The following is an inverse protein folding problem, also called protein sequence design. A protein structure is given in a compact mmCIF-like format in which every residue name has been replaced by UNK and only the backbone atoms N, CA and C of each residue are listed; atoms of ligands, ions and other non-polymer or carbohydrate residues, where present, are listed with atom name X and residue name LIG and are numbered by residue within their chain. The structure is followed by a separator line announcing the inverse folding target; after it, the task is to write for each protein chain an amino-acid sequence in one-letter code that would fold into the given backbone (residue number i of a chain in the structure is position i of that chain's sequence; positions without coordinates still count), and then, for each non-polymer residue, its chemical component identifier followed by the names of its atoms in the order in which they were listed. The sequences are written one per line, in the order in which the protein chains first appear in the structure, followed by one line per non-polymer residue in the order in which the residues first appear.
data_IF_830519908978
#
_entry.id   IF_830519908978
#
_cell.length_a   1.000
_cell.length_b   1.000
_cell.length_c   1.000
_cell.angle_alpha   90.00
_cell.angle_beta   90.00
_cell.angle_gamma   90.00
#
_symmetry.space_group_name_H-M   'P 1'
#
loop_
_entity.id
_entity.type
_entity.pdbx_description
1 polymer ?
#
# COMPACT_ATOMS: atom_id res chain seq x y z
N UNK A 1 18.10 -22.17 -6.92
CA UNK A 1 17.51 -22.27 -5.45
C UNK A 1 16.98 -21.17 -5.16
N UNK A 2 16.21 -20.54 -6.13
CA UNK A 2 16.07 -19.50 -6.23
C UNK A 2 13.96 -18.99 -6.46
N UNK A 3 13.64 -19.74 -6.93
CA UNK A 3 12.37 -19.87 -7.39
C UNK A 3 11.22 -20.00 -6.83
N UNK A 4 11.72 -19.90 -5.03
CA UNK A 4 11.21 -20.17 -3.93
C UNK A 4 10.98 -17.97 -3.63
N UNK A 5 11.91 -17.63 -3.94
CA UNK A 5 12.02 -16.04 -3.63
C UNK A 5 11.61 -15.30 -4.33
N UNK A 6 11.17 -15.66 -5.73
CA UNK A 6 10.51 -14.76 -6.52
C UNK A 6 8.66 -15.12 -6.61
N UNK A 7 8.29 -16.34 -6.28
CA UNK A 7 6.81 -16.97 -5.61
C UNK A 7 6.46 -15.90 -4.69
N UNK A 8 7.37 -16.07 -3.65
CA UNK A 8 7.07 -15.11 -2.11
C UNK A 8 7.05 -13.76 -2.49
N UNK A 9 8.04 -13.08 -3.37
CA UNK A 9 7.81 -11.80 -3.13
C UNK A 9 6.74 -11.55 -3.98
N UNK A 10 6.63 -11.81 -5.35
CA UNK A 10 4.96 -11.87 -6.18
C UNK A 10 3.97 -12.01 -5.13
N UNK A 11 3.62 -12.68 -4.21
CA UNK A 11 3.00 -12.72 -2.83
C UNK A 11 2.80 -11.32 -2.25
N UNK A 12 3.60 -11.20 -1.83
CA UNK A 12 3.96 -10.12 -0.66
C UNK A 12 3.65 -8.96 -1.75
N UNK A 13 4.13 -8.84 -2.70
CA UNK A 13 3.67 -7.42 -3.60
C UNK A 13 1.97 -7.71 -3.84
N UNK A 14 1.67 -9.09 -3.74
CA UNK A 14 0.25 -8.71 -3.82
C UNK A 14 -0.19 -8.51 -2.67
N UNK A 15 0.04 -8.53 -1.75
CA UNK A 15 -0.89 -8.39 -0.19
C UNK A 15 -0.41 -7.28 -0.10
N UNK A 16 0.27 -6.23 -0.33
CA UNK A 16 0.42 -4.75 -0.32
C UNK A 16 0.03 -4.21 -0.80
N UNK A 17 -0.38 -4.55 -2.10
CA UNK A 17 -1.35 -4.15 -3.49
C UNK A 17 -2.66 -3.81 -2.65
N UNK A 18 -2.93 -5.36 -1.85
CA UNK A 18 -4.47 -5.43 -1.31
C UNK A 18 -4.78 -4.43 0.26
N UNK A 19 -3.20 -4.25 1.08
CA UNK A 19 -3.72 -3.28 2.17
C UNK A 19 -3.78 -1.78 0.97
N UNK A 20 -3.08 -1.64 0.22
CA UNK A 20 -2.65 -0.18 -0.54
C UNK A 20 -4.56 0.36 -1.02
N UNK A 21 -5.24 -0.88 -1.93
CA UNK A 21 -6.49 -0.80 -2.14
C UNK A 21 -7.18 -0.54 -1.14
N UNK A 22 -7.34 -1.02 0.46
CA UNK A 22 -7.97 -0.82 1.52
C UNK A 22 -8.08 -0.18 2.12
N UNK A 23 -6.41 0.69 2.51
CA UNK A 23 -6.61 2.14 2.40
C UNK A 23 -7.08 3.53 1.70
N UNK A 24 -6.60 3.00 0.19
CA UNK A 24 -7.13 3.78 -0.50
C UNK A 24 -8.86 4.06 -0.48
N UNK A 25 -9.83 2.84 -0.29
CA UNK A 25 -11.02 2.82 0.19
C UNK A 25 -11.26 3.68 1.60
N UNK A 26 -10.74 3.60 2.37
CA UNK A 26 -10.96 4.10 3.50
C UNK A 26 -10.54 5.33 3.14
N UNK A 27 -9.68 5.80 2.90
CA UNK A 27 -9.50 7.16 2.69
C UNK A 27 -10.69 7.53 1.90
N UNK A 28 -10.97 7.40 0.35
CA UNK A 28 -12.01 7.59 -0.22
C UNK A 28 -13.70 7.66 0.28
N UNK A 29 -13.92 7.16 1.59
CA UNK A 29 -14.79 7.30 2.04
C UNK A 29 -14.56 7.98 3.43
N UNK A 30 -13.51 8.83 4.03
CA UNK A 30 -13.67 10.04 4.55
C UNK A 30 -13.32 10.84 3.70
N UNK A 31 -12.60 10.99 2.29
CA UNK A 31 -12.98 12.23 1.66
C UNK A 31 -14.30 12.55 0.97
N UNK A 32 -15.01 11.43 0.83
CA UNK A 32 -16.62 11.49 0.74
C UNK A 32 -17.34 12.62 1.70
N UNK A 33 -16.85 12.65 2.82
CA UNK A 33 -17.43 13.50 4.10
C UNK A 33 -16.99 14.95 4.16
N UNK A 34 -18.13 15.60 3.75
CA UNK A 34 -17.61 17.00 3.66
C UNK A 34 -17.35 17.90 5.28
N UNK A 35 -17.42 17.35 6.10
CA UNK A 35 -16.86 17.43 7.49
C UNK A 35 -16.25 16.48 8.18
N UNK A 36 -15.10 16.49 8.65
CA UNK A 36 -14.50 15.01 9.46
C UNK A 36 -14.19 15.52 10.62
N UNK A 37 -14.41 15.09 11.97
CA UNK A 37 -13.78 14.84 13.34
C UNK A 37 -12.90 15.07 13.18
N UNK A 38 -11.94 15.42 14.15
CA UNK A 38 -10.82 15.30 14.60
C UNK A 38 -10.17 13.91 14.37
N UNK A 39 -10.52 12.52 14.80
CA UNK A 39 -10.30 11.59 15.07
C UNK A 39 -10.30 11.36 13.62
N UNK A 40 -11.19 11.66 12.88
CA UNK A 40 -11.30 11.31 10.87
C UNK A 40 -10.29 11.89 10.34
N UNK A 41 -9.58 13.29 10.51
CA UNK A 41 -8.69 14.28 10.07
C UNK A 41 -7.50 13.13 10.31
N UNK A 42 -7.35 13.25 11.63
CA UNK A 42 -6.29 12.16 11.93
C UNK A 42 -5.74 10.71 11.33
N UNK A 43 -7.13 9.85 11.22
CA UNK A 43 -6.91 8.50 10.42
C UNK A 43 -6.90 8.94 8.93
N UNK A 44 -7.20 10.17 8.27
CA UNK A 44 -6.72 10.35 6.74
C UNK A 44 -5.53 10.79 6.58
N UNK A 45 -5.15 11.57 7.50
CA UNK A 45 -3.02 11.57 7.50
C UNK A 45 -2.68 10.04 7.85
N UNK A 46 -3.02 9.90 8.76
CA UNK A 46 -2.74 8.02 8.78
C UNK A 46 -2.75 7.34 7.33
N UNK A 47 -4.03 7.19 7.21
CA UNK A 47 -4.51 6.48 6.06
C UNK A 47 -2.92 6.91 4.62
N UNK A 48 -3.18 8.10 4.64
CA UNK A 48 -2.28 9.04 3.74
C UNK A 48 -0.68 7.86 3.72
N UNK A 49 -0.22 8.57 4.86
CA UNK A 49 1.24 7.84 5.08
C UNK A 49 0.90 6.13 5.15
N UNK A 50 0.32 5.18 5.57
CA UNK A 50 0.29 4.30 5.65
C UNK A 50 0.15 3.49 3.88
N UNK A 51 -0.28 3.82 3.00
CA UNK A 51 -0.69 4.07 1.78
C UNK A 51 0.39 4.66 0.80
N UNK A 52 1.47 5.58 1.29
CA UNK A 52 2.77 6.23 0.91
C UNK A 52 3.69 4.73 1.15
N UNK A 53 3.84 4.37 2.22
CA UNK A 53 4.48 3.22 3.04
C UNK A 53 4.20 1.79 1.96
N UNK A 54 3.25 1.57 2.05
CA UNK A 54 2.81 0.64 1.43
C UNK A 54 3.30 0.66 -0.50
N UNK A 55 3.22 2.13 -1.08
CA UNK A 55 3.54 2.39 -2.33
C UNK A 55 4.87 1.73 -2.27
N UNK A 56 5.77 2.27 -1.16
CA UNK A 56 7.08 2.60 -1.62
C UNK A 56 7.76 1.04 -0.63
N UNK A 57 7.21 0.24 -0.05
CA UNK A 57 7.69 -1.34 -0.21
C UNK A 57 7.48 -1.83 -1.43
N UNK A 58 6.10 -1.67 -2.01
CA UNK A 58 6.22 -2.32 -3.74
C UNK A 58 6.78 -1.99 -4.56
N UNK A 59 7.28 -0.63 -4.73
CA UNK A 59 8.14 0.11 -5.54
C UNK A 59 9.70 -1.07 -4.55
N UNK A 60 9.75 -0.69 -3.63
CA UNK A 60 11.40 -1.30 -3.28
C UNK A 60 11.46 -2.97 -3.46
N UNK A 61 10.28 -3.62 -3.42
CA UNK A 61 10.66 -5.31 -3.92
C UNK A 61 10.49 -5.83 -5.72
N UNK A 62 9.83 -4.25 -5.98
CA UNK A 62 9.57 -4.59 -7.66
C UNK A 62 11.12 -4.05 -8.31
N UNK A 63 11.62 -2.90 -7.40
CA UNK A 63 13.48 -2.49 -8.31
C UNK A 63 14.29 -3.58 -7.43
N UNK A 64 13.97 -4.59 -6.42
CA UNK A 64 14.60 -5.63 -5.89
C UNK A 64 14.72 -6.36 -6.84
N UNK A 65 13.76 -6.72 -7.31
CA UNK A 65 13.61 -8.19 -8.83
C UNK A 65 14.72 -7.08 -9.92
N UNK A 66 15.71 -7.59 -9.93
CA UNK A 66 16.62 -7.37 -11.23
C UNK A 66 15.18 -7.34 -12.23
N UNK A 67 15.87 -6.00 -13.32
CA UNK A 67 14.70 -5.78 -14.27
C UNK A 67 15.73 -6.74 -14.89
N UNK A 68 14.84 -7.97 -15.50
CA UNK A 68 14.92 -8.96 -16.45
C UNK A 68 15.04 -7.87 -17.81
N UNK A 69 15.81 -7.61 -17.87
CA UNK A 69 16.65 -6.63 -19.42
C UNK A 69 16.84 -8.23 -20.56
#
# INVERSE_FOLDING_TARGET
MDEINDSTLSEEIGRLHAEHRRYAQRLEELLQKPYLSTDEELEEVRLKKLKLHAKDLIYALEHRAPAIA
#
